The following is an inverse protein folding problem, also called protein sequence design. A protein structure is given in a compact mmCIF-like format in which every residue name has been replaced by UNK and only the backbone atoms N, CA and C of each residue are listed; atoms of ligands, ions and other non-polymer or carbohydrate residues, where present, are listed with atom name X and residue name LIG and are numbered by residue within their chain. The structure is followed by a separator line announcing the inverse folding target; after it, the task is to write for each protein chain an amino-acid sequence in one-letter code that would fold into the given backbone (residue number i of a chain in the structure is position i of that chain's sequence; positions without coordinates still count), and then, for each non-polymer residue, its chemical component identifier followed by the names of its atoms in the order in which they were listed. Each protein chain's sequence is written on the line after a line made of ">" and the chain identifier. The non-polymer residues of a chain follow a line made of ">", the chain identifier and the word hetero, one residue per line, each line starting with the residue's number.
data_IF_644987452289
#
_entry.id   IF_644987452289
#
_cell.length_a   1.000
_cell.length_b   1.000
_cell.length_c   1.000
_cell.angle_alpha   90.00
_cell.angle_beta   90.00
_cell.angle_gamma   90.00
#
_symmetry.space_group_name_H-M   'P 1'
#
loop_
_entity.id
_entity.type
_entity.pdbx_description
1 polymer ?
#
# COMPACT_ATOMS: atom_id res chain seq x y z
N UNK A 1 -18.71 -61.80 -51.03
CA UNK A 1 -16.71 -62.02 -51.76
C UNK A 1 -16.25 -60.95 -51.46
N UNK A 2 -15.19 -60.82 -50.36
CA UNK A 2 -14.11 -59.28 -50.21
C UNK A 2 -13.58 -59.21 -50.98
N UNK A 3 -13.38 -58.15 -51.89
CA UNK A 3 -12.16 -58.03 -53.03
C UNK A 3 -11.34 -56.64 -51.88
N UNK A 4 -10.18 -56.70 -51.49
CA UNK A 4 -8.81 -55.67 -50.75
C UNK A 4 -8.22 -55.06 -51.65
N UNK A 5 -8.77 -53.70 -51.94
CA UNK A 5 -8.19 -53.16 -52.97
C UNK A 5 -7.32 -52.34 -51.36
N UNK A 6 -5.62 -52.43 -51.41
CA UNK A 6 -4.89 -52.01 -50.84
C UNK A 6 -4.28 -50.68 -51.98
N UNK A 7 -4.53 -49.29 -51.50
CA UNK A 7 -3.93 -48.83 -52.23
C UNK A 7 -2.37 -47.75 -50.78
N UNK A 8 -1.67 -48.06 -51.72
CA UNK A 8 -0.23 -47.28 -51.00
C UNK A 8 -0.17 -45.98 -50.94
N UNK A 9 -0.44 -45.20 -49.73
CA UNK A 9 -0.20 -43.72 -49.75
C UNK A 9 0.64 -43.35 -48.95
N UNK A 10 1.81 -42.88 -49.23
CA UNK A 10 2.95 -42.28 -48.49
C UNK A 10 2.64 -41.29 -47.54
N UNK A 11 2.72 -41.09 -46.62
CA UNK A 11 2.19 -40.80 -45.64
C UNK A 11 2.84 -39.08 -45.96
N UNK A 12 2.56 -38.00 -46.60
CA UNK A 12 3.15 -36.46 -46.96
C UNK A 12 3.61 -35.65 -45.34
N UNK A 13 4.74 -35.85 -45.18
CA UNK A 13 5.32 -34.99 -43.92
C UNK A 13 5.12 -33.65 -43.63
N UNK A 14 4.12 -34.18 -42.51
CA UNK A 14 3.83 -32.92 -41.29
C UNK A 14 3.30 -33.27 -40.28
N UNK A 15 3.81 -33.37 -39.45
CA UNK A 15 3.95 -33.85 -37.70
C UNK A 15 5.05 -33.31 -37.50
N UNK A 16 5.38 -32.25 -36.79
CA UNK A 16 6.51 -32.18 -35.60
C UNK A 16 6.56 -30.22 -35.43
N UNK A 17 5.55 -29.29 -34.74
CA UNK A 17 5.49 -28.66 -33.91
C UNK A 17 4.40 -28.30 -33.61
N UNK A 18 4.38 -28.71 -32.46
CA UNK A 18 3.54 -28.82 -31.57
C UNK A 18 3.81 -29.76 -29.95
N UNK A 19 4.64 -29.07 -29.06
CA UNK A 19 4.79 -29.92 -28.16
C UNK A 19 6.16 -29.27 -27.49
N UNK A 20 7.10 -28.16 -27.65
CA UNK A 20 8.04 -27.93 -26.86
C UNK A 20 8.35 -26.83 -26.47
N UNK A 21 6.98 -26.23 -25.65
CA UNK A 21 6.59 -24.92 -24.77
C UNK A 21 6.92 -25.56 -23.30
N UNK A 22 7.98 -26.20 -22.54
CA UNK A 22 8.35 -26.41 -21.65
C UNK A 22 8.80 -24.93 -21.22
N UNK A 23 7.98 -24.31 -19.96
CA UNK A 23 8.34 -23.44 -19.17
C UNK A 23 9.49 -24.18 -18.27
N UNK A 24 10.78 -24.04 -18.64
CA UNK A 24 11.92 -24.34 -17.64
C UNK A 24 12.04 -23.00 -16.74
N UNK A 25 11.62 -23.07 -15.43
CA UNK A 25 11.63 -21.48 -15.01
C UNK A 25 12.98 -21.79 -14.49
N UNK A 26 14.52 -21.06 -15.03
CA UNK A 26 15.72 -21.15 -14.52
C UNK A 26 15.39 -19.93 -13.84
N UNK A 27 15.81 -21.06 -12.16
CA UNK A 27 15.60 -20.91 -10.57
C UNK A 27 16.43 -19.53 -10.29
N UNK A 28 18.05 -19.12 -11.92
CA UNK A 28 18.76 -18.28 -11.17
C UNK A 28 17.98 -16.62 -11.61
N UNK A 29 17.11 -16.21 -12.27
CA UNK A 29 16.94 -15.07 -12.88
C UNK A 29 16.08 -14.43 -11.68
N UNK A 30 15.54 -15.52 -10.53
CA UNK A 30 14.82 -14.58 -9.66
C UNK A 30 15.07 -13.46 -8.72
N UNK A 31 16.38 -13.73 -8.61
CA UNK A 31 16.93 -12.23 -7.58
C UNK A 31 17.05 -10.84 -8.39
N UNK A 32 16.83 -10.64 -9.65
CA UNK A 32 17.20 -9.28 -10.04
C UNK A 32 15.65 -8.91 -10.69
N UNK A 33 14.30 -8.88 -10.26
CA UNK A 33 13.06 -8.50 -11.09
C UNK A 33 12.20 -8.30 -9.48
N UNK A 34 12.83 -8.07 -8.58
CA UNK A 34 11.90 -7.88 -7.24
C UNK A 34 11.90 -6.17 -7.32
N UNK A 35 12.75 -5.05 -7.59
CA UNK A 35 12.82 -3.71 -7.52
C UNK A 35 12.12 -2.72 -8.78
N UNK A 36 11.08 -3.45 -9.73
CA UNK A 36 10.52 -2.66 -10.64
C UNK A 36 8.96 -2.61 -10.48
N UNK A 37 8.38 -2.22 -9.36
CA UNK A 37 6.87 -1.50 -9.46
C UNK A 37 7.01 -0.85 -8.10
N UNK A 38 7.60 0.43 -8.49
CA UNK A 38 7.11 1.86 -7.62
C UNK A 38 8.24 2.67 -8.59
N UNK A 39 7.00 3.43 -8.31
CA UNK A 39 6.97 4.87 -9.21
C UNK A 39 6.49 4.78 -10.48
N UNK A 40 5.83 5.71 -11.40
CA UNK A 40 5.09 6.89 -11.12
C UNK A 40 4.23 6.92 -11.44
N UNK A 41 2.72 7.14 -11.07
CA UNK A 41 1.43 7.52 -11.11
C UNK A 41 1.06 8.75 -10.48
N UNK A 42 2.22 9.73 -9.85
CA UNK A 42 1.79 10.72 -9.01
C UNK A 42 2.17 11.91 -9.71
N UNK A 43 2.16 12.33 -10.86
CA UNK A 43 2.53 13.86 -11.38
C UNK A 43 1.28 14.20 -12.33
N UNK A 44 -0.08 14.32 -11.50
CA UNK A 44 -0.43 15.75 -12.02
C UNK A 44 -1.82 16.09 -11.39
N UNK A 45 -1.26 17.06 -10.43
CA UNK A 45 -1.86 17.88 -10.19
C UNK A 45 -2.12 19.23 -10.27
N UNK A 46 -3.81 19.48 -10.43
CA UNK A 46 -3.52 21.38 -10.99
C UNK A 46 -3.18 22.07 -10.04
N UNK A 47 -2.41 23.11 -10.19
CA UNK A 47 -1.66 24.04 -9.34
C UNK A 47 -2.25 25.51 -9.11
N UNK A 48 -3.84 25.29 -9.27
CA UNK A 48 -4.89 26.36 -9.36
C UNK A 48 -6.15 26.33 -8.21
N UNK A 49 -5.98 25.64 -7.42
CA UNK A 49 -6.52 25.37 -6.04
C UNK A 49 -6.54 26.22 -5.34
N UNK A 50 -6.33 27.54 -5.73
CA UNK A 50 -6.34 28.44 -4.90
C UNK A 50 -8.29 29.12 -4.58
N UNK A 51 -8.53 28.73 -3.77
CA UNK A 51 -10.00 28.94 -2.91
C UNK A 51 -10.28 30.60 -2.87
N UNK A 52 -10.68 31.45 -3.88
CA UNK A 52 -11.42 32.81 -4.13
C UNK A 52 -12.57 32.74 -3.09
N UNK A 53 -13.07 32.04 -2.09
CA UNK A 53 -14.61 32.12 -1.16
C UNK A 53 -14.17 32.89 0.19
N UNK A 54 -15.38 33.36 0.56
CA UNK A 54 -14.98 34.51 1.46
C UNK A 54 -13.79 34.01 2.90
N UNK A 55 -13.53 34.97 3.26
CA UNK A 55 -11.83 34.45 4.26
C UNK A 55 -12.74 33.12 5.48
N UNK A 56 -12.37 32.56 5.68
CA UNK A 56 -12.82 30.98 6.42
C UNK A 56 -14.15 31.11 7.14
N UNK A 57 -15.11 30.11 6.36
CA UNK A 57 -16.15 29.92 6.87
C UNK A 57 -16.07 29.72 8.36
N UNK A 58 -15.71 29.66 9.10
CA UNK A 58 -15.37 30.08 10.66
C UNK A 58 -15.35 31.36 11.53
N UNK A 59 -15.43 32.48 10.74
CA UNK A 59 -15.16 33.73 11.58
C UNK A 59 -16.60 34.12 11.62
N UNK A 60 -17.45 33.74 12.58
CA UNK A 60 -18.40 34.27 13.04
C UNK A 60 -18.17 35.56 14.36
N UNK A 61 -17.98 36.60 13.89
CA UNK A 61 -17.66 38.04 14.68
C UNK A 61 -18.82 38.09 15.73
N UNK A 62 -20.01 37.69 15.81
CA UNK A 62 -20.67 37.20 16.85
C UNK A 62 -20.83 36.09 17.63
N UNK A 63 -19.95 34.69 17.34
CA UNK A 63 -19.87 33.94 18.50
C UNK A 63 -19.24 34.53 19.60
N UNK A 64 -19.53 33.93 20.33
CA UNK A 64 -19.13 34.48 21.76
C UNK A 64 -17.87 33.26 22.46
N UNK A 65 -16.38 34.38 22.60
CA UNK A 65 -15.51 34.14 22.76
C UNK A 65 -15.11 33.38 24.03
N UNK A 66 -15.90 32.94 24.52
CA UNK A 66 -16.22 32.38 25.67
C UNK A 66 -15.77 30.70 25.62
N UNK A 67 -15.93 30.05 24.95
CA UNK A 67 -15.73 28.89 24.95
C UNK A 67 -14.32 27.79 23.98
N UNK A 68 -13.08 27.85 24.24
CA UNK A 68 -12.54 27.37 23.08
C UNK A 68 -12.99 25.58 23.11
N UNK A 69 -14.04 25.47 22.41
CA UNK A 69 -14.37 24.04 22.10
C UNK A 69 -13.35 23.21 21.51
N UNK A 70 -12.23 22.90 21.83
CA UNK A 70 -11.18 22.46 21.91
C UNK A 70 -10.89 21.59 23.22
N UNK A 71 -10.96 22.01 24.25
CA UNK A 71 -11.00 21.61 25.66
C UNK A 71 -11.38 20.92 26.06
N UNK A 72 -11.13 19.43 27.13
CA UNK A 72 -12.00 18.61 27.62
C UNK A 72 -12.92 17.91 26.80
N UNK A 73 -13.99 17.01 28.04
CA UNK A 73 -13.96 15.76 27.07
C UNK A 73 -15.41 16.24 25.83
N UNK A 74 -15.96 17.60 26.08
CA UNK A 74 -17.00 17.85 24.52
C UNK A 74 -15.91 18.24 23.71
N UNK A 75 -15.22 18.67 23.37
CA UNK A 75 -14.37 18.87 22.27
C UNK A 75 -13.23 17.62 21.87
N UNK A 76 -13.45 17.36 22.87
CA UNK A 76 -12.95 15.51 22.52
C UNK A 76 -13.67 14.93 21.83
N UNK A 77 -15.40 14.32 21.81
CA UNK A 77 -16.43 14.26 21.45
C UNK A 77 -16.57 14.86 20.27
N UNK A 78 -16.49 15.89 19.87
CA UNK A 78 -16.65 16.84 18.99
C UNK A 78 -15.51 16.66 17.50
N UNK A 79 -14.20 16.78 18.14
CA UNK A 79 -13.18 16.48 17.06
C UNK A 79 -13.48 14.61 16.54
N UNK A 80 -13.82 13.64 17.45
CA UNK A 80 -14.59 12.57 17.12
C UNK A 80 -15.39 12.49 15.92
N UNK A 81 -16.17 13.29 16.42
CA UNK A 81 -17.44 13.44 15.08
C UNK A 81 -16.91 14.02 13.89
N UNK A 82 -16.27 15.45 13.81
CA UNK A 82 -16.14 15.64 12.83
C UNK A 82 -15.53 15.42 12.05
N UNK A 83 -14.44 14.50 12.41
CA UNK A 83 -13.20 13.98 11.88
C UNK A 83 -13.98 12.68 11.06
N UNK A 84 -15.16 12.16 11.61
CA UNK A 84 -15.98 10.54 11.39
C UNK A 84 -16.83 10.82 10.10
N UNK A 85 -17.54 12.02 9.77
CA UNK A 85 -18.48 12.53 9.25
C UNK A 85 -17.72 13.44 7.68
N UNK A 86 -18.04 12.48 6.59
CA UNK A 86 -17.49 13.12 5.71
C UNK A 86 -18.86 14.00 4.69
N UNK A 87 -18.60 15.24 4.64
CA UNK A 87 -19.29 16.45 4.44
C UNK A 87 -20.00 16.23 2.79
N UNK A 88 -20.98 16.37 2.51
CA UNK A 88 -21.34 16.18 1.34
C UNK A 88 -21.44 17.58 0.53
N UNK A 89 -20.89 17.77 1.11
CA UNK A 89 -20.69 19.55 -0.32
C UNK A 89 -20.18 19.73 -1.33
N UNK A 90 -19.34 17.79 -2.16
CA UNK A 90 -19.00 17.32 -2.88
C UNK A 90 -17.37 17.32 -2.44
N UNK A 91 -17.05 17.93 -1.89
CA UNK A 91 -15.36 17.85 -1.39
C UNK A 91 -14.50 16.97 -1.28
N UNK A 92 -15.42 15.77 -0.72
CA UNK A 92 -15.20 14.46 -0.44
C UNK A 92 -13.84 14.35 1.08
N UNK A 93 -13.90 15.62 1.93
CA UNK A 93 -13.06 15.72 3.19
C UNK A 93 -14.12 15.39 4.77
N UNK A 94 -13.56 15.24 5.19
CA UNK A 94 -14.44 15.06 6.60
C UNK A 94 -14.78 16.28 7.32
N UNK A 95 -15.61 16.63 8.13
CA UNK A 95 -16.38 17.71 8.46
C UNK A 95 -15.04 19.18 9.22
N UNK A 96 -14.38 18.70 10.05
CA UNK A 96 -13.42 19.00 10.69
C UNK A 96 -12.50 19.88 9.44
N UNK A 97 -11.80 18.87 9.03
CA UNK A 97 -10.60 19.06 7.54
C UNK A 97 -11.30 20.05 6.44
N UNK A 98 -12.31 19.87 6.46
CA UNK A 98 -13.21 20.58 5.39
C UNK A 98 -13.39 21.89 6.03
N UNK A 99 -13.86 22.23 7.20
CA UNK A 99 -14.18 23.79 7.84
C UNK A 99 -12.71 24.51 7.86
N UNK A 100 -11.45 24.07 7.65
CA UNK A 100 -10.14 24.61 7.76
C UNK A 100 -9.33 24.93 6.71
N UNK A 101 -9.32 24.10 5.65
CA UNK A 101 -9.44 24.14 4.69
C UNK A 101 -9.48 24.59 3.10
N UNK A 102 -11.11 24.56 3.29
CA UNK A 102 -11.91 25.16 2.32
C UNK A 102 -13.11 26.19 2.79
N UNK A 103 -13.85 27.11 1.44
CA UNK A 103 -14.55 28.27 2.19
C UNK A 103 -15.91 26.95 1.78
N UNK A 104 -16.21 26.37 2.96
CA UNK A 104 -17.10 26.09 3.01
C UNK A 104 -18.72 26.51 3.42
N UNK A 105 -19.54 26.46 3.03
CA UNK A 105 -20.87 26.82 3.97
C UNK A 105 -21.87 25.63 4.69
N UNK A 106 -21.35 24.74 4.21
CA UNK A 106 -22.13 23.25 5.01
C UNK A 106 -21.68 22.60 6.01
N UNK A 107 -20.16 22.53 6.14
CA UNK A 107 -19.21 22.25 7.40
C UNK A 107 -19.56 22.53 8.41
N UNK A 108 -19.34 24.26 8.57
CA UNK A 108 -19.89 24.59 9.82
C UNK A 108 -21.66 24.50 10.57
N UNK A 109 -22.37 24.37 9.87
CA UNK A 109 -23.59 24.48 9.90
C UNK A 109 -23.98 22.69 10.55
N UNK A 110 -23.05 21.52 9.77
CA UNK A 110 -23.07 20.66 10.44
C UNK A 110 -22.23 20.21 11.86
N UNK A 111 -21.10 21.09 12.30
CA UNK A 111 -19.89 21.34 13.33
C UNK A 111 -20.96 21.63 14.54
N UNK A 112 -22.00 22.89 14.21
CA UNK A 112 -22.92 23.59 15.15
C UNK A 112 -24.59 22.83 15.61
N UNK A 113 -24.25 21.81 14.28
CA UNK A 113 -25.53 20.55 14.91
C UNK A 113 -25.05 19.54 15.93
N UNK A 114 -23.67 19.10 15.54
CA UNK A 114 -22.96 18.41 16.23
C UNK A 114 -22.53 18.91 17.99
N UNK A 115 -22.48 20.22 17.96
CA UNK A 115 -22.67 21.04 19.14
C UNK A 115 -23.02 20.98 20.03
N UNK A 116 -24.67 21.66 18.97
CA UNK A 116 -25.77 21.65 19.96
C UNK A 116 -26.32 20.06 20.66
N UNK A 117 -26.00 19.10 19.76
CA UNK A 117 -26.44 17.40 20.35
C UNK A 117 -25.18 17.15 21.26
N UNK A 118 -24.07 17.58 21.27
CA UNK A 118 -23.27 17.04 22.40
C UNK A 118 -23.50 17.60 23.68
N UNK A 119 -24.14 19.51 23.53
CA UNK A 119 -24.46 20.37 25.26
C UNK A 119 -25.88 19.61 25.57
N UNK A 120 -26.45 19.05 24.82
CA UNK A 120 -27.63 18.21 24.77
C UNK A 120 -27.83 16.67 25.63
N UNK A 121 -26.53 16.37 25.93
CA UNK A 121 -25.99 15.02 26.30
C UNK A 121 -26.10 14.05 25.44
N UNK A 122 -26.38 13.90 24.29
CA UNK A 122 -26.49 12.66 23.35
C UNK A 122 -24.78 12.30 23.11
N UNK A 123 -24.63 10.67 23.29
CA UNK A 123 -23.80 10.24 22.74
C UNK A 123 -23.36 10.27 21.71
N UNK A 124 -22.37 9.98 21.13
CA UNK A 124 -21.56 9.89 19.89
C UNK A 124 -22.33 9.04 18.89
N UNK A 125 -22.40 8.12 19.60
CA UNK A 125 -23.10 7.12 18.73
C UNK A 125 -24.47 7.51 18.15
N UNK A 126 -25.47 8.22 18.70
CA UNK A 126 -26.85 8.67 18.72
C UNK A 126 -26.54 9.88 17.69
N UNK A 127 -25.59 10.46 17.81
CA UNK A 127 -24.80 11.97 16.58
C UNK A 127 -25.02 11.05 15.43
N UNK A 128 -24.02 9.82 15.17
CA UNK A 128 -23.60 9.36 13.86
C UNK A 128 -25.06 8.65 13.61
N UNK A 129 -25.74 7.87 14.53
CA UNK A 129 -27.15 6.93 13.65
C UNK A 129 -27.92 8.26 12.96
N UNK A 130 -28.23 9.25 13.48
CA UNK A 130 -28.90 10.61 13.17
C UNK A 130 -28.16 10.83 11.78
N UNK A 131 -27.28 11.25 11.62
CA UNK A 131 -26.42 11.60 10.10
C UNK A 131 -26.57 10.36 9.26
N UNK A 132 -26.32 8.98 9.80
CA UNK A 132 -26.55 8.21 9.23
C UNK A 132 -27.92 7.47 8.30
N UNK A 133 -28.92 8.26 9.42
CA UNK A 133 -30.43 8.55 9.07
C UNK A 133 -30.47 9.38 7.80
N UNK A 134 -30.59 10.57 8.13
CA UNK A 134 -30.67 11.78 7.27
C UNK A 134 -29.62 11.51 6.05
N UNK A 135 -28.37 11.13 6.03
CA UNK A 135 -27.18 11.20 4.79
C UNK A 135 -27.06 9.86 4.26
N UNK A 136 -27.32 8.45 4.97
CA UNK A 136 -27.28 7.16 4.43
C UNK A 136 -25.65 6.66 4.97
N UNK A 137 -25.38 5.46 4.96
CA UNK A 137 -24.06 5.03 5.61
C UNK A 137 -22.89 5.63 4.81
N UNK A 138 -22.98 6.43 3.59
CA UNK A 138 -21.99 6.90 2.86
C UNK A 138 -21.49 7.74 3.29
N UNK A 139 -22.17 8.62 4.28
CA UNK A 139 -21.67 10.03 5.43
C UNK A 139 -20.57 9.18 6.19
N UNK A 140 -20.22 8.39 6.44
CA UNK A 140 -19.04 7.67 7.62
C UNK A 140 -17.69 7.92 6.59
N UNK A 141 -17.28 8.82 7.39
CA UNK A 141 -15.43 8.42 6.17
C UNK A 141 -14.98 6.63 6.49
N UNK A 142 -15.03 5.77 7.34
CA UNK A 142 -15.04 4.92 7.32
C UNK A 142 -16.47 3.77 7.55
N UNK A 143 -16.26 2.74 6.25
CA UNK A 143 -17.47 2.37 6.28
C UNK A 143 -17.96 1.28 7.52
N UNK A 144 -19.73 1.02 8.17
CA UNK A 144 -19.20 0.56 9.25
C UNK A 144 -19.41 -0.94 9.28
N UNK A 145 -18.45 -1.27 9.99
CA UNK A 145 -18.19 -2.89 10.08
C UNK A 145 -19.21 -4.08 10.09
N UNK A 146 -20.04 -4.32 9.43
CA UNK A 146 -20.98 -5.04 9.29
C UNK A 146 -21.68 -5.32 7.66
N UNK A 147 -21.96 -7.14 8.18
CA UNK A 147 -21.82 -7.31 6.48
C UNK A 147 -20.98 -7.50 5.29
N UNK A 148 -20.82 -7.36 4.13
CA UNK A 148 -19.61 -7.03 3.65
C UNK A 148 -18.49 -6.14 3.72
N UNK A 149 -18.52 -5.09 4.14
CA UNK A 149 -17.99 -4.34 4.67
C UNK A 149 -16.63 -4.98 5.55
N UNK A 150 -16.53 -5.90 6.48
CA UNK A 150 -16.17 -6.89 6.93
C UNK A 150 -15.27 -7.64 6.51
N UNK A 151 -15.74 -7.82 4.80
CA UNK A 151 -14.21 -8.26 4.06
C UNK A 151 -13.31 -7.34 3.98
N UNK A 152 -13.40 -6.26 3.89
CA UNK A 152 -12.32 -5.24 3.83
C UNK A 152 -11.41 -4.85 4.58
N UNK A 153 -11.94 -5.16 5.86
CA UNK A 153 -11.49 -4.70 7.06
C UNK A 153 -10.05 -6.63 7.49
N UNK A 154 -10.38 -7.87 7.14
CA UNK A 154 -9.91 -8.61 7.66
C UNK A 154 -8.83 -8.97 6.53
N UNK A 155 -9.59 -8.29 5.06
CA UNK A 155 -8.59 -8.78 3.72
C UNK A 155 -7.16 -8.47 4.07
N UNK A 156 -7.05 -7.22 4.50
CA UNK A 156 -5.14 -7.10 5.04
C UNK A 156 -4.52 -8.36 5.54
N UNK A 157 -4.95 -8.48 7.20
CA UNK A 157 -4.62 -9.51 7.68
C UNK A 157 -4.49 -10.46 7.28
N UNK A 158 -5.25 -11.30 6.44
CA UNK A 158 -5.56 -12.44 5.59
C UNK A 158 -4.48 -12.42 4.58
N UNK A 159 -4.23 -11.44 3.55
CA UNK A 159 -3.41 -11.52 2.58
C UNK A 159 -1.86 -11.60 3.40
N UNK A 160 -1.47 -10.96 4.67
CA UNK A 160 -0.49 -10.65 5.09
C UNK A 160 0.13 -12.57 5.58
N UNK A 161 -1.19 -12.97 5.95
CA UNK A 161 -0.89 -14.16 7.30
C UNK A 161 -0.69 -15.29 5.60
N UNK A 162 -1.70 -15.13 4.25
CA UNK A 162 -1.16 -16.29 3.14
C UNK A 162 0.12 -15.97 2.52
N UNK A 163 0.30 -14.44 2.33
CA UNK A 163 1.33 -14.29 1.77
C UNK A 163 2.87 -14.92 2.41
N UNK A 164 3.16 -14.97 3.94
CA UNK A 164 4.04 -15.37 5.16
C UNK A 164 3.99 -16.70 5.07
N UNK A 165 2.59 -17.17 5.07
CA UNK A 165 2.45 -18.73 5.21
C UNK A 165 3.28 -19.46 3.34
N UNK A 166 3.02 -19.12 2.54
CA UNK A 166 3.26 -19.06 1.11
C UNK A 166 4.86 -19.19 1.18
N UNK A 167 5.59 -18.41 1.71
CA UNK A 167 6.79 -17.75 1.59
C UNK A 167 7.52 -19.29 2.72
N UNK A 168 6.94 -19.36 4.01
CA UNK A 168 7.54 -20.15 4.50
C UNK A 168 7.47 -21.77 4.11
N UNK A 169 6.41 -21.91 3.42
CA UNK A 169 6.29 -22.99 2.30
C UNK A 169 7.44 -23.24 1.65
N UNK A 170 7.12 -22.37 0.62
CA UNK A 170 8.35 -22.45 -0.48
C UNK A 170 10.06 -22.60 -0.10
N UNK A 171 10.28 -21.91 1.23
CA UNK A 171 11.20 -21.69 1.31
C UNK A 171 12.01 -23.38 2.34
N UNK A 172 10.88 -23.62 3.11
CA UNK A 172 11.21 -24.69 4.24
C UNK A 172 11.70 -25.79 3.42
N UNK A 173 11.68 -25.77 2.04
CA UNK A 173 12.85 -27.18 1.03
C UNK A 173 13.95 -27.41 1.20
N UNK A 174 14.60 -25.83 1.68
CA UNK A 174 16.15 -26.31 1.90
C UNK A 174 16.87 -25.07 1.24
N UNK A 175 17.30 -24.47 1.88
CA UNK A 175 18.67 -23.73 1.59
C UNK A 175 19.81 -25.04 1.29
N UNK A 176 20.04 -24.99 -0.07
CA UNK A 176 21.11 -25.60 -0.65
C UNK A 176 22.19 -25.36 0.17
N UNK A 177 22.92 -26.06 0.81
CA UNK A 177 24.23 -25.68 1.35
C UNK A 177 24.69 -26.09 0.38
N UNK A 178 25.22 -24.67 -0.19
CA UNK A 178 26.85 -24.64 -1.27
C UNK A 178 27.01 -25.39 -0.67
N UNK A 179 27.70 -26.59 -1.61
CA UNK A 179 28.66 -27.06 -1.76
C UNK A 179 29.86 -26.27 -1.41
N UNK A 180 30.43 -26.40 0.26
CA UNK A 180 31.45 -25.43 1.01
C UNK A 180 32.61 -26.22 -0.05
N UNK A 181 33.05 -25.18 -1.34
CA UNK A 181 34.70 -25.94 -1.94
C UNK A 181 35.25 -26.42 -0.97
N UNK A 182 36.18 -27.22 -0.64
CA UNK A 182 37.26 -27.55 0.16
C UNK A 182 38.07 -26.18 -0.15
N UNK A 183 38.30 -25.58 0.73
CA UNK A 183 39.73 -24.77 0.78
C UNK A 183 40.87 -25.67 0.48
N UNK A 184 41.48 -26.06 -0.73
CA UNK A 184 42.36 -26.38 -0.78
C UNK A 184 43.40 -25.86 0.02
N UNK A 185 44.25 -26.41 0.68
CA UNK A 185 45.36 -25.47 1.37
C UNK A 185 46.60 -24.87 0.59
N UNK A 186 46.80 -23.73 0.33
CA UNK A 186 47.76 -22.75 -0.65
C UNK A 186 48.84 -23.98 -0.21
N UNK A 187 49.87 -24.18 -1.47
CA UNK A 187 50.84 -24.73 -0.82
C UNK A 187 52.33 -23.71 -0.80
N UNK A 188 53.06 -23.87 0.25
CA UNK A 188 53.91 -23.68 0.64
C UNK A 188 54.77 -22.32 -0.44
N UNK A 189 54.62 -22.67 -1.75
CA UNK A 189 55.06 -22.05 -3.02
C UNK A 189 54.47 -20.71 -3.34
N UNK A 190 53.26 -21.01 -3.31
CA UNK A 190 52.10 -20.08 -3.59
C UNK A 190 52.05 -19.32 -2.85
N UNK A 191 51.94 -19.66 -1.29
CA UNK A 191 52.04 -18.76 -0.41
C UNK A 191 53.27 -17.52 -0.34
N UNK A 192 54.61 -17.84 -0.29
CA UNK A 192 56.05 -17.51 -0.48
C UNK A 192 55.31 -16.19 -1.78
N UNK A 193 55.16 -16.77 -3.15
CA UNK A 193 55.08 -16.07 -4.26
C UNK A 193 54.10 -14.56 -3.89
N UNK A 194 52.58 -15.04 -3.22
CA UNK A 194 51.77 -14.25 -2.92
C UNK A 194 52.82 -12.90 -1.81
N UNK A 195 52.96 -13.57 -0.70
CA UNK A 195 54.08 -12.78 0.31
C UNK A 195 55.23 -11.91 -0.80
N UNK A 196 55.95 -12.04 -1.27
CA UNK A 196 56.71 -11.40 -1.88
C UNK A 196 55.84 -10.49 -3.05
N UNK A 197 54.40 -10.77 -3.55
CA UNK A 197 53.73 -9.97 -4.81
C UNK A 197 53.51 -8.72 -3.79
N UNK A 198 53.12 -8.60 -2.31
CA UNK A 198 52.73 -7.85 -1.61
C UNK A 198 53.56 -7.05 -0.68
N UNK A 199 55.28 -7.80 -0.77
CA UNK A 199 56.27 -6.98 -0.40
C UNK A 199 56.95 -6.04 -1.54
N UNK A 200 56.20 -6.15 -2.50
CA UNK A 200 56.55 -5.75 -3.64
C UNK A 200 55.47 -4.31 -4.12
N UNK A 201 54.40 -4.81 -3.55
CA UNK A 201 53.11 -3.94 -4.07
C UNK A 201 54.04 -2.83 -3.07
N UNK A 202 53.67 -2.86 -1.96
CA UNK A 202 54.55 -1.97 -0.20
C UNK A 202 55.31 -0.96 -1.11
N UNK A 203 56.11 -1.64 -1.95
CA UNK A 203 57.59 -1.21 -1.92
C UNK A 203 57.69 0.11 -2.95
N UNK A 204 56.40 -0.28 -3.99
CA UNK A 204 56.03 0.58 -4.69
C UNK A 204 55.25 1.63 -4.06
N UNK A 205 54.25 1.59 -3.36
CA UNK A 205 53.21 2.31 -2.87
C UNK A 205 53.98 3.09 -1.95
N UNK A 206 55.15 3.00 -1.48
CA UNK A 206 56.00 3.54 -0.22
C UNK A 206 56.24 5.05 -0.80
N UNK A 207 55.77 6.16 0.10
CA UNK A 207 56.12 7.56 -0.92
C UNK A 207 57.59 8.01 -0.55
N UNK A 208 58.26 8.60 -1.74
CA UNK A 208 59.20 9.14 -1.69
C UNK A 208 59.58 10.61 -1.18
N UNK A 209 58.49 10.89 0.04
CA UNK A 209 58.92 12.60 0.64
C UNK A 209 59.18 12.13 2.28
#
# INVERSE_FOLDING_TARGET
>A
MQARFTVNLEPKRMMGELLEGGITVNMKSIRSSFFAVAAVGLLVGPANAQSKGPTHAGFDSNAPIGGHYHEGELGDKLMVLESALKCDCGCGLDVHTCQFQMQCGTSPVWSQRIRASLEQGDSVEVIQAGFVSDFGKAVLLAPPVEGFNLVAYFLPVLGIVTAGMLIGLLTRGGTRREDLVPVEAVSDEEAKKLQDAMRKLDEMERPDW
#
